data_IF_022210269186
#
_entry.id   IF_022210269186
#
_cell.length_a   1.000
_cell.length_b   1.000
_cell.length_c   1.000
_cell.angle_alpha   90.00
_cell.angle_beta   90.00
_cell.angle_gamma   90.00
#
_symmetry.space_group_name_H-M   'P 1'
#
loop_
_entity.id
_entity.type
_entity.pdbx_description
1 polymer ?
#
# COMPACT_ATOMS: atom_id res chain seq x y z
N UNK A 1 9.73 3.14 -11.67
CA UNK A 1 9.17 1.53 -11.82
C UNK A 1 8.14 1.27 -11.00
N UNK A 2 7.89 2.00 -9.68
CA UNK A 2 6.53 2.09 -8.75
C UNK A 2 5.21 2.83 -9.43
N UNK A 3 5.94 4.12 -9.99
CA UNK A 3 5.29 5.03 -10.97
C UNK A 3 4.12 4.27 -12.42
N UNK A 4 5.43 3.22 -12.78
CA UNK A 4 4.62 2.99 -13.88
C UNK A 4 3.72 1.57 -13.20
N UNK A 5 3.85 0.69 -11.95
CA UNK A 5 3.07 -0.54 -11.41
C UNK A 5 2.01 0.47 -10.61
N UNK A 6 2.09 1.86 -9.90
CA UNK A 6 1.21 2.60 -9.54
C UNK A 6 0.30 3.27 -10.69
N UNK A 7 0.66 3.85 -12.37
CA UNK A 7 -0.10 3.54 -13.46
C UNK A 7 -0.96 2.27 -13.77
N UNK A 8 -0.50 0.89 -13.80
CA UNK A 8 -0.60 -0.25 -14.31
C UNK A 8 -2.00 -0.49 -13.37
N UNK A 9 -1.96 -0.39 -12.27
CA UNK A 9 -2.70 -0.76 -11.24
C UNK A 9 -3.87 0.02 -11.23
N UNK A 10 -3.95 1.07 -11.12
CA UNK A 10 -4.79 2.46 -11.80
C UNK A 10 -5.72 1.87 -13.35
N UNK A 11 -4.92 1.38 -13.53
CA UNK A 11 -5.39 1.34 -15.24
C UNK A 11 -6.04 0.12 -15.57
N UNK A 12 -5.89 -1.26 -14.71
CA UNK A 12 -6.02 -2.70 -14.60
C UNK A 12 -7.88 -2.50 -13.69
N UNK A 13 -7.87 -1.30 -12.67
CA UNK A 13 -9.05 -0.84 -11.62
C UNK A 13 -10.46 -1.08 -13.03
N UNK A 14 -11.37 -1.66 -13.47
CA UNK A 14 -12.45 -1.78 -13.89
C UNK A 14 -13.77 -1.77 -12.71
N UNK A 15 -14.43 -0.94 -12.78
CA UNK A 15 -15.31 -0.59 -12.26
C UNK A 15 -16.71 -1.13 -12.54
N UNK A 16 -17.38 -2.30 -11.50
CA UNK A 16 -17.89 -3.40 -11.89
C UNK A 16 -19.51 -2.71 -12.85
N UNK A 17 -19.58 -2.58 -13.79
CA UNK A 17 -20.78 -1.82 -14.57
C UNK A 17 -22.17 -2.17 -13.82
N UNK A 18 -22.41 -3.22 -13.41
CA UNK A 18 -23.39 -3.58 -12.60
C UNK A 18 -23.58 -2.77 -11.08
N UNK A 19 -22.69 -2.83 -10.20
CA UNK A 19 -22.84 -1.97 -8.75
C UNK A 19 -23.09 -0.57 -9.15
N UNK A 20 -21.97 -0.41 -10.25
CA UNK A 20 -21.76 1.13 -10.59
C UNK A 20 -23.36 1.39 -11.37
N UNK A 21 -23.60 1.05 -11.53
CA UNK A 21 -25.38 1.80 -12.56
C UNK A 21 -26.41 1.56 -11.21
N UNK A 22 -25.91 0.80 -10.34
CA UNK A 22 -26.82 0.74 -9.27
C UNK A 22 -26.52 1.38 -8.45
N UNK A 23 -25.19 2.11 -8.13
CA UNK A 23 -25.24 3.11 -7.21
C UNK A 23 -25.50 4.58 -7.87
N UNK A 24 -25.68 4.64 -9.02
CA UNK A 24 -25.87 5.87 -10.01
C UNK A 24 -27.58 6.19 -9.88
N UNK A 25 -28.32 4.61 -10.01
CA UNK A 25 -29.88 4.77 -9.85
C UNK A 25 -29.98 5.73 -8.46
N UNK A 26 -29.17 5.01 -7.70
CA UNK A 26 -29.67 5.43 -6.36
C UNK A 26 -29.28 7.14 -5.92
N UNK A 27 -29.17 7.97 -7.11
CA UNK A 27 -28.38 9.40 -7.38
C UNK A 27 -27.35 9.80 -7.08
N UNK A 28 -26.07 9.20 -6.35
CA UNK A 28 -24.77 9.49 -6.62
C UNK A 28 -24.46 9.76 -7.83
N UNK A 29 -23.25 10.79 -7.89
CA UNK A 29 -22.17 11.27 -8.79
C UNK A 29 -21.52 10.41 -9.03
N UNK A 30 -21.58 9.72 -10.91
CA UNK A 30 -20.21 9.17 -11.35
C UNK A 30 -18.79 9.70 -10.85
N UNK A 31 -18.47 10.57 -10.65
CA UNK A 31 -16.71 10.64 -9.96
C UNK A 31 -16.94 10.15 -8.78
N UNK A 32 -18.42 10.18 -7.43
CA UNK A 32 -18.31 10.03 -6.39
C UNK A 32 -17.83 8.17 -6.23
N UNK A 33 -18.91 7.53 -6.88
CA UNK A 33 -19.32 6.24 -7.09
C UNK A 33 -18.10 5.61 -8.11
N UNK A 34 -17.17 6.15 -8.66
CA UNK A 34 -16.08 5.28 -9.32
C UNK A 34 -14.98 5.09 -8.21
N UNK A 35 -14.77 6.75 -7.42
CA UNK A 35 -14.16 6.86 -6.60
C UNK A 35 -14.28 5.92 -5.47
N UNK A 36 -15.28 5.62 -4.45
CA UNK A 36 -15.44 4.90 -4.27
C UNK A 36 -15.30 2.91 -3.75
N UNK A 37 -15.64 2.63 -5.52
CA UNK A 37 -15.49 1.47 -5.92
C UNK A 37 -14.17 1.18 -6.05
N UNK A 38 -13.52 2.27 -6.58
CA UNK A 38 -11.61 2.26 -6.58
C UNK A 38 -11.10 1.86 -5.36
N UNK A 39 -11.56 2.24 -4.12
CA UNK A 39 -11.59 2.73 -2.55
C UNK A 39 -11.56 1.04 -2.14
N UNK A 40 -12.67 0.55 -2.38
CA UNK A 40 -13.41 -0.72 -1.86
C UNK A 40 -12.89 -2.04 -2.80
N UNK A 41 -12.30 -1.72 -3.85
CA UNK A 41 -12.31 -2.77 -5.31
C UNK A 41 -13.69 -3.45 -5.54
N UNK A 42 -14.15 -2.61 -6.19
CA UNK A 42 -16.09 -2.92 -6.47
C UNK A 42 -16.65 -3.17 -5.23
N UNK A 43 -16.59 -3.74 -4.03
CA UNK A 43 -17.52 -3.78 -2.82
C UNK A 43 -18.83 -2.44 -2.49
N UNK A 44 -19.84 -3.60 -3.16
CA UNK A 44 -21.19 -2.57 -2.73
C UNK A 44 -21.59 -1.78 -1.73
N UNK A 45 -21.23 -2.58 -0.91
CA UNK A 45 -21.83 -2.23 0.46
C UNK A 45 -20.64 -1.59 1.24
N UNK A 46 -19.11 -1.27 1.17
CA UNK A 46 -18.68 -0.47 1.62
C UNK A 46 -18.59 1.06 0.49
N UNK A 47 -18.12 0.45 -0.85
CA UNK A 47 -18.75 1.84 -1.54
C UNK A 47 -19.78 2.94 -1.07
N UNK A 48 -21.34 1.88 -0.62
CA UNK A 48 -22.43 2.67 -0.53
C UNK A 48 -22.39 3.44 0.94
N UNK A 49 -21.57 2.43 1.93
CA UNK A 49 -21.00 3.50 2.86
C UNK A 49 -20.12 4.82 3.10
N UNK A 50 -19.40 4.35 2.28
CA UNK A 50 -18.21 6.14 2.06
C UNK A 50 -19.18 7.12 1.00
N UNK A 51 -20.01 6.33 0.59
CA UNK A 51 -21.00 7.47 -0.66
C UNK A 51 -21.79 8.17 0.25
N UNK A 52 -22.31 7.92 1.46
CA UNK A 52 -23.22 8.07 2.55
C UNK A 52 -22.53 8.86 2.70
N UNK A 53 -21.38 8.72 3.82
CA UNK A 53 -20.61 9.17 4.91
C UNK A 53 -20.20 10.47 4.54
N UNK A 54 -20.31 10.94 3.06
CA UNK A 54 -20.13 12.25 2.25
C UNK A 54 -18.22 12.42 2.25
N UNK A 55 -17.61 11.02 2.78
CA UNK A 55 -16.40 10.74 2.82
C UNK A 55 -15.69 10.81 1.20
N UNK A 56 -16.75 10.27 0.45
CA UNK A 56 -16.25 10.34 -1.90
C UNK A 56 -15.93 12.09 -1.81
N UNK A 57 -16.48 12.72 -1.78
CA UNK A 57 -16.56 14.29 -1.63
C UNK A 57 -15.20 14.69 -1.05
N UNK A 58 -15.17 14.32 0.11
CA UNK A 58 -13.87 14.77 0.54
C UNK A 58 -12.32 14.16 0.44
N UNK A 59 -12.83 12.59 -0.24
CA UNK A 59 -11.33 12.16 -0.70
C UNK A 59 -11.19 12.58 -1.95
N UNK A 60 -12.40 13.53 -3.28
CA UNK A 60 -11.62 14.14 -3.71
C UNK A 60 -11.09 15.14 -3.71
N UNK A 61 -11.14 16.11 -2.81
CA UNK A 61 -10.62 16.79 -2.39
C UNK A 61 -8.89 16.72 -1.30
N UNK A 62 -9.23 15.58 -0.73
CA UNK A 62 -7.88 14.86 -0.12
C UNK A 62 -7.30 14.17 -1.18
N UNK A 63 -7.40 13.63 -2.32
CA UNK A 63 -6.83 12.93 -3.18
C UNK A 63 -6.40 14.21 -4.35
N UNK A 64 -6.67 15.25 -4.53
CA UNK A 64 -6.17 16.46 -4.46
C UNK A 64 -4.65 17.56 -4.36
N UNK A 65 -5.02 17.36 -2.79
CA UNK A 65 -4.20 17.19 -1.83
C UNK A 65 -3.19 16.74 -1.64
N UNK A 66 -3.43 15.17 -1.45
CA UNK A 66 -2.17 14.00 -1.98
C UNK A 66 -1.84 13.96 -3.20
N UNK A 67 -2.06 14.76 -4.01
CA UNK A 67 -1.71 14.95 -5.46
C UNK A 67 -0.68 15.83 -5.30
N UNK A 68 -0.57 16.72 -4.32
CA UNK A 68 0.51 17.36 -3.72
C UNK A 68 1.25 16.95 -2.92
N UNK A 69 1.28 16.03 -1.52
CA UNK A 69 1.54 15.18 -0.61
C UNK A 69 1.79 13.84 -0.98
N UNK A 70 1.51 13.52 -2.50
CA UNK A 70 2.30 12.33 -2.95
C UNK A 70 3.78 12.43 -3.32
N UNK A 71 4.09 13.63 -3.84
CA UNK A 71 5.58 13.73 -3.20
C UNK A 71 6.35 13.55 -2.16
N UNK A 72 6.11 13.70 -1.24
CA UNK A 72 7.04 13.78 0.46
C UNK A 72 6.49 12.02 0.43
N UNK A 73 5.45 11.26 -0.28
CA UNK A 73 5.07 10.01 0.57
C UNK A 73 6.08 9.35 -0.72
N UNK A 74 6.85 9.56 -1.97
CA UNK A 74 7.73 9.61 -2.56
C UNK A 74 9.43 9.77 -2.38
N UNK A 75 9.15 10.61 -1.21
CA UNK A 75 10.77 10.81 -0.67
C UNK A 75 11.28 9.30 0.31
N UNK A 76 12.49 8.84 -0.93
CA UNK A 76 12.25 7.48 -0.17
C UNK A 76 12.99 8.01 1.21
N UNK A 77 13.92 6.97 1.64
CA UNK A 77 14.51 6.96 2.98
C UNK A 77 15.61 7.92 2.60
N UNK A 78 15.71 8.69 3.58
CA UNK A 78 17.16 10.34 3.73
C UNK A 78 18.39 9.19 3.50
N UNK A 79 18.86 9.42 2.15
CA UNK A 79 20.17 8.57 2.36
C UNK A 79 21.17 8.68 2.95
N UNK A 80 20.83 9.38 4.15
CA UNK A 80 22.21 10.09 4.99
C UNK A 80 21.40 9.05 6.31
N UNK A 81 20.24 8.76 6.54
CA UNK A 81 18.92 8.37 7.02
C UNK A 81 20.56 6.82 7.81
N UNK A 82 20.53 6.49 9.32
CA UNK A 82 20.96 5.22 9.66
C UNK A 82 20.86 3.52 8.89
N UNK A 83 18.88 3.83 9.05
CA UNK A 83 18.36 2.92 8.69
C UNK A 83 18.56 2.37 6.97
N UNK A 84 18.80 3.14 6.51
CA UNK A 84 18.93 3.43 5.11
C UNK A 84 20.79 2.50 4.51
N UNK A 85 21.64 3.52 5.74
CA UNK A 85 22.79 3.04 5.64
C UNK A 85 22.96 0.96 6.00
N UNK A 86 22.25 0.84 7.18
CA UNK A 86 21.80 -0.30 7.92
C UNK A 86 21.12 -1.68 6.41
N UNK A 87 20.21 -1.12 5.85
CA UNK A 87 19.21 -1.60 5.36
C UNK A 87 20.81 -1.89 3.78
N UNK A 88 20.79 -0.99 3.51
CA UNK A 88 21.77 -0.64 2.06
C UNK A 88 23.72 -2.05 2.18
N UNK A 89 23.67 -1.90 3.66
CA UNK A 89 25.09 -2.52 4.10
C UNK A 89 24.58 -4.33 4.20
N UNK A 90 23.29 -4.53 4.90
CA UNK A 90 23.12 -5.83 4.53
C UNK A 90 22.86 -6.60 3.50
N UNK A 91 23.46 -7.71 3.16
CA UNK A 91 23.77 -8.42 1.61
C UNK A 91 22.46 -9.53 1.65
N UNK A 92 21.64 -9.81 2.38
CA UNK A 92 20.77 -10.84 2.35
C UNK A 92 19.64 -9.69 1.59
N UNK A 93 19.89 -8.44 2.08
CA UNK A 93 18.72 -7.44 2.06
C UNK A 93 19.06 -7.15 0.37
N UNK A 94 20.11 -7.03 -0.36
CA UNK A 94 20.61 -6.37 -0.77
C UNK A 94 20.13 -7.10 -2.37
N UNK A 95 20.87 -8.42 -1.82
CA UNK A 95 20.57 -9.81 -2.76
C UNK A 95 18.55 -10.51 -3.23
N UNK A 96 18.07 -9.76 -2.12
CA UNK A 96 16.53 -10.02 -2.13
C UNK A 96 15.80 -9.00 -3.37
N UNK A 97 16.48 -7.52 -2.85
CA UNK A 97 16.10 -6.46 -3.80
C UNK A 97 16.29 -6.57 -5.24
N UNK A 98 17.33 -7.49 -5.31
CA UNK A 98 17.89 -7.68 -6.68
C UNK A 98 17.04 -8.63 -7.90
N UNK A 99 16.16 -9.51 -6.76
CA UNK A 99 15.12 -10.21 -7.34
C UNK A 99 13.58 -9.64 -7.67
N UNK A 100 13.23 -9.75 -9.17
CA UNK A 100 12.19 -8.71 -9.23
C UNK A 100 11.12 -9.49 -8.75
N UNK A 101 11.10 -10.64 -8.17
CA UNK A 101 9.72 -11.54 -7.98
C UNK A 101 9.65 -11.02 -6.33
N UNK A 102 10.91 -10.70 -5.59
CA UNK A 102 10.87 -10.49 -4.27
C UNK A 102 10.03 -8.87 -4.32
N UNK A 103 10.52 -7.53 -5.33
CA UNK A 103 10.12 -6.82 -5.06
C UNK A 103 8.43 -6.73 -5.45
N UNK A 104 8.33 -7.72 -6.77
CA UNK A 104 6.47 -7.64 -6.96
C UNK A 104 6.09 -8.18 -5.16
N UNK A 105 6.34 -9.39 -4.60
CA UNK A 105 6.03 -9.42 -3.18
C UNK A 105 5.95 -8.71 -2.60
N UNK A 106 6.70 -7.27 -2.44
CA UNK A 106 6.74 -6.70 -1.37
C UNK A 106 4.67 -5.43 -2.05
N UNK A 107 5.58 -5.20 -3.05
CA UNK A 107 4.16 -4.30 -4.17
C UNK A 107 2.61 -5.07 -4.13
N UNK A 108 2.84 -6.08 -3.99
CA UNK A 108 1.20 -6.53 -3.68
C UNK A 108 1.09 -6.92 -1.89
N UNK A 109 1.99 -6.71 -1.61
CA UNK A 109 1.73 -6.84 0.45
C UNK A 109 1.28 -5.13 0.69
N UNK A 110 2.21 -4.11 -0.22
CA UNK A 110 1.39 -2.86 -0.40
C UNK A 110 0.10 -2.70 -0.56
N UNK A 111 -0.22 -3.20 -1.44
CA UNK A 111 -1.87 -3.24 -2.05
C UNK A 111 -2.61 -4.09 -1.47
N UNK A 112 -2.32 -5.14 -0.90
CA UNK A 112 -2.91 -5.60 0.01
C UNK A 112 -1.96 -7.02 0.88
N UNK A 113 -2.05 -6.49 2.49
CA UNK A 113 -1.66 -7.23 3.50
C UNK A 113 -2.16 -8.98 3.38
N UNK A 114 -3.27 -8.81 2.95
CA UNK A 114 -3.05 -10.29 3.31
C UNK A 114 -2.59 -11.18 2.36
N UNK A 115 -1.89 -10.92 0.82
CA UNK A 115 -1.12 -11.26 0.30
C UNK A 115 0.51 -12.23 1.42
N UNK A 116 0.78 -11.44 2.15
CA UNK A 116 1.39 -11.88 2.84
C UNK A 116 1.70 -13.00 3.12
N UNK A 117 1.11 -13.59 3.82
CA UNK A 117 0.68 -15.28 3.94
C UNK A 117 0.92 -16.23 2.49
N UNK A 118 0.28 -15.74 1.41
CA UNK A 118 0.79 -16.49 0.17
C UNK A 118 2.34 -16.40 -0.11
N UNK A 119 2.72 -15.22 -0.46
CA UNK A 119 4.37 -15.15 -0.27
C UNK A 119 5.20 -15.82 0.40
N UNK A 120 4.81 -15.62 1.57
CA UNK A 120 5.84 -16.50 2.41
C UNK A 120 5.75 -18.06 2.20
N UNK A 121 4.94 -18.98 1.93
CA UNK A 121 4.99 -19.71 1.61
C UNK A 121 5.06 -20.08 -0.28
N UNK A 122 5.47 -18.95 -0.70
CA UNK A 122 5.55 -19.23 -2.46
C UNK A 122 7.41 -19.24 -2.34
N UNK A 123 7.63 -17.89 -1.94
CA UNK A 123 9.03 -17.31 -1.64
C UNK A 123 9.64 -17.81 -0.45
N UNK A 124 10.37 -18.48 -0.84
CA UNK A 124 11.66 -19.30 0.36
C UNK A 124 12.91 -18.02 0.89
N UNK A 125 13.00 -17.69 2.12
CA UNK A 125 13.63 -17.10 2.53
C UNK A 125 12.61 -15.63 2.10
N UNK A 126 11.37 -15.15 2.34
CA UNK A 126 10.81 -13.96 2.22
C UNK A 126 10.30 -14.11 3.53
N UNK A 127 9.87 -14.45 4.48
CA UNK A 127 10.05 -14.41 6.11
C UNK A 127 11.43 -14.19 6.56
N UNK A 128 12.03 -14.55 6.22
CA UNK A 128 13.56 -14.19 6.68
C UNK A 128 14.00 -12.56 6.55
N UNK A 129 13.88 -12.49 5.43
CA UNK A 129 14.00 -11.03 4.89
C UNK A 129 13.17 -9.91 5.14
N UNK A 130 11.60 -10.08 5.51
CA UNK A 130 10.79 -9.45 6.39
C UNK A 130 11.16 -8.96 7.78
N UNK A 131 11.74 -10.63 8.54
CA UNK A 131 11.77 -10.07 9.87
C UNK A 131 13.18 -9.27 9.80
N UNK A 132 14.30 -10.02 9.24
CA UNK A 132 15.33 -9.18 8.87
C UNK A 132 15.39 -7.22 8.90
N UNK A 133 13.93 -6.89 7.91
CA UNK A 133 13.85 -5.75 7.68
C UNK A 133 13.27 -4.67 8.69
N UNK A 134 12.26 -5.66 9.32
CA UNK A 134 11.62 -5.24 10.33
C UNK A 134 12.65 -5.33 11.91
N UNK A 135 13.40 -5.76 11.97
CA UNK A 135 14.47 -5.77 13.19
C UNK A 135 15.25 -4.90 13.18
N UNK A 136 15.89 -4.57 11.57
CA UNK A 136 16.83 -2.86 11.50
C UNK A 136 15.53 -1.83 11.86
N UNK A 137 14.55 -2.02 11.18
CA UNK A 137 13.54 -0.93 11.59
C UNK A 137 13.67 -0.78 13.28
N UNK A 138 13.32 -1.59 13.74
CA UNK A 138 12.84 -1.62 15.16
C UNK A 138 13.98 -1.03 16.24
N UNK A 139 15.37 -1.25 15.15
CA UNK A 139 17.19 -1.15 15.91
C UNK A 139 16.99 0.36 15.88
N UNK A 140 16.28 0.63 14.54
CA UNK A 140 16.75 2.20 14.26
C UNK A 140 15.35 3.35 14.46
N UNK A 141 14.31 2.39 14.78
CA UNK A 141 13.31 3.16 14.99
C UNK A 141 13.53 3.91 17.20
N UNK A 142 14.00 3.17 17.50
CA UNK A 142 14.02 2.91 18.90
C UNK A 142 15.20 3.60 19.83
N UNK A 143 15.77 4.36 18.73
CA UNK A 143 16.96 5.35 19.09
C UNK A 143 15.56 6.57 19.61
N UNK A 144 14.46 6.74 19.80
CA UNK A 144 13.37 7.38 20.99
C UNK A 144 12.39 6.48 20.96
N UNK A 145 12.21 6.26 21.98
CA UNK A 145 10.95 5.71 23.43
C UNK A 145 10.94 4.38 22.75
N UNK A 146 11.48 3.60 23.31
CA UNK A 146 10.54 1.78 23.80
C UNK A 146 9.56 2.75 24.58
N UNK A 147 8.60 1.61 25.20
CA UNK A 147 8.62 0.05 25.43
C UNK A 147 7.57 -0.89 24.87
N UNK A 148 7.70 -2.33 24.94
CA UNK A 148 6.52 -3.83 25.67
C UNK A 148 5.94 -3.94 24.43
N UNK A 149 6.22 -5.28 24.31
CA UNK A 149 5.16 -6.46 23.93
C UNK A 149 4.90 -6.82 22.76
N UNK A 150 5.06 -7.59 22.25
CA UNK A 150 4.52 -8.95 22.35
C UNK A 150 5.20 -10.58 21.78
N UNK A 151 6.04 -11.27 23.06
CA UNK A 151 5.85 -12.63 23.40
C UNK A 151 4.79 -13.05 24.06
N UNK A 152 3.57 -13.56 23.15
CA UNK A 152 2.98 -15.22 23.90
C UNK A 152 2.25 -15.62 22.54
#
# INVERSE_FOLDING_TARGET
MLELFRQYSRAQFRPSQATRLRLLDMGFDEPGVTDALRLHNNDEAQALETLLSGQASQHLQESAELRQQGDDALTGLDPESPLYKALMENPSVQLAMCQPVTLLAFLSILDNPLTLNSWQNQLPGFQSLIRTIASLYYEHSAGGEGPHLLIS
#
